data_IF_147703768731
#
_entry.id   IF_147703768731
#
_cell.length_a   1.000
_cell.length_b   1.000
_cell.length_c   1.000
_cell.angle_alpha   90.00
_cell.angle_beta   90.00
_cell.angle_gamma   90.00
#
_symmetry.space_group_name_H-M   'P 1'
#
loop_
_entity.id
_entity.type
_entity.pdbx_description
1 polymer ?
#
# COMPACT_ATOMS: atom_id res chain seq x y z
N UNK A 1 -30.26 -21.70 11.97
CA UNK A 1 -30.56 -21.16 13.74
C UNK A 1 -28.98 -21.65 14.18
N UNK A 2 -28.35 -22.83 14.12
CA UNK A 2 -26.62 -22.90 14.88
C UNK A 2 -25.59 -22.05 13.96
N UNK A 3 -25.95 -21.79 12.54
CA UNK A 3 -25.25 -20.94 11.92
C UNK A 3 -24.64 -19.86 12.16
N UNK A 4 -26.35 -19.15 12.42
CA UNK A 4 -25.97 -17.65 12.33
C UNK A 4 -25.54 -17.35 14.13
N UNK A 5 -25.09 -18.10 15.01
CA UNK A 5 -24.80 -18.07 16.37
C UNK A 5 -23.38 -18.21 16.05
N UNK A 6 -22.66 -19.22 15.33
CA UNK A 6 -21.60 -18.77 15.30
C UNK A 6 -20.76 -18.07 14.53
N UNK A 7 -21.83 -17.65 13.52
CA UNK A 7 -21.59 -16.00 12.75
C UNK A 7 -21.45 -14.86 13.84
N UNK A 8 -22.25 -14.74 14.63
CA UNK A 8 -22.19 -13.30 15.92
C UNK A 8 -21.28 -13.79 16.59
N UNK A 9 -21.09 -14.73 17.13
CA UNK A 9 -19.54 -15.18 18.05
C UNK A 9 -18.36 -14.97 17.05
N UNK A 10 -18.28 -14.92 16.26
CA UNK A 10 -16.69 -15.28 15.27
C UNK A 10 -16.74 -13.48 15.02
N UNK A 11 -18.29 -12.73 14.69
CA UNK A 11 -18.16 -11.42 14.34
C UNK A 11 -17.67 -10.74 15.55
N UNK A 12 -18.58 -10.90 16.95
CA UNK A 12 -17.69 -10.42 18.03
C UNK A 12 -16.56 -10.32 18.35
N UNK A 13 -15.79 -11.68 18.02
CA UNK A 13 -14.37 -11.93 18.24
C UNK A 13 -13.63 -10.93 17.57
N UNK A 14 -14.40 -11.04 15.95
CA UNK A 14 -13.34 -10.31 15.38
C UNK A 14 -12.81 -8.57 15.20
N UNK A 15 -14.12 -8.08 15.74
CA UNK A 15 -14.40 -6.74 16.59
C UNK A 15 -13.65 -6.35 17.77
N UNK A 16 -13.28 -7.19 18.71
CA UNK A 16 -12.50 -7.33 19.62
C UNK A 16 -11.02 -7.11 19.27
N UNK A 17 -10.75 -8.00 18.23
CA UNK A 17 -9.24 -8.31 17.84
C UNK A 17 -8.82 -6.84 17.58
N UNK A 18 -9.94 -6.25 16.18
CA UNK A 18 -9.67 -5.16 15.37
C UNK A 18 -9.61 -3.74 17.22
N UNK A 19 -10.13 -3.75 18.45
CA UNK A 19 -9.92 -2.87 18.87
C UNK A 19 -8.68 -2.94 19.64
N UNK A 20 -8.55 -4.31 20.07
CA UNK A 20 -6.60 -4.45 20.41
C UNK A 20 -5.88 -3.87 19.53
N UNK A 21 -6.15 -3.98 17.96
CA UNK A 21 -4.82 -3.24 16.91
C UNK A 21 -5.07 -1.56 16.83
N UNK A 22 -6.66 -1.45 16.81
CA UNK A 22 -6.74 0.12 17.09
C UNK A 22 -6.01 0.73 18.12
N UNK A 23 -6.35 0.36 19.39
CA UNK A 23 -5.69 0.77 20.80
C UNK A 23 -4.15 0.79 20.80
N UNK A 24 -3.49 -0.51 20.24
CA UNK A 24 -1.72 -0.35 19.84
C UNK A 24 -1.61 0.73 18.94
N UNK A 25 -2.46 1.07 17.75
CA UNK A 25 -1.98 2.13 17.21
C UNK A 25 -2.03 3.36 17.94
N UNK A 26 -2.85 3.72 18.60
CA UNK A 26 -3.31 4.79 19.25
C UNK A 26 -2.06 5.00 20.70
N UNK A 27 -2.08 3.54 21.01
CA UNK A 27 -0.58 3.79 21.92
C UNK A 27 0.86 4.32 21.04
N UNK A 28 0.80 3.88 19.65
CA UNK A 28 2.18 4.48 19.26
C UNK A 28 1.91 5.96 18.89
N UNK A 29 0.60 5.97 18.73
CA UNK A 29 -0.07 7.94 18.03
C UNK A 29 0.80 8.43 19.41
N UNK A 30 -0.05 8.45 20.80
CA UNK A 30 0.73 9.04 21.97
C UNK A 30 1.96 9.12 21.95
N UNK A 31 2.51 7.93 21.68
CA UNK A 31 4.32 8.03 21.94
C UNK A 31 4.99 9.00 21.39
N UNK A 32 4.48 9.00 19.89
CA UNK A 32 4.87 10.19 18.46
C UNK A 32 4.42 11.71 19.10
N UNK A 33 3.68 11.62 19.43
CA UNK A 33 3.08 13.25 19.99
C UNK A 33 4.12 13.89 20.97
N UNK A 34 4.25 12.95 21.78
CA UNK A 34 5.06 13.18 23.24
C UNK A 34 6.07 12.84 22.86
N UNK A 35 7.10 12.73 21.87
CA UNK A 35 8.23 12.65 21.60
C UNK A 35 9.30 13.69 21.09
N UNK A 36 10.44 13.88 21.86
CA UNK A 36 11.22 15.20 22.02
C UNK A 36 12.40 14.94 21.24
N UNK A 37 12.58 14.74 20.11
CA UNK A 37 13.98 15.04 19.27
C UNK A 37 14.92 15.44 19.59
N UNK A 38 14.95 16.42 20.45
CA UNK A 38 16.21 17.20 20.80
C UNK A 38 16.72 16.62 22.55
N UNK A 39 15.66 15.49 23.35
CA UNK A 39 16.01 14.78 24.30
C UNK A 39 16.02 13.19 24.15
N UNK A 40 15.09 12.54 23.53
CA UNK A 40 15.14 11.67 22.93
C UNK A 40 16.08 10.85 22.02
N UNK A 41 15.95 9.70 21.85
CA UNK A 41 17.28 8.94 21.01
C UNK A 41 16.07 8.59 19.47
N UNK A 42 16.40 9.33 18.50
CA UNK A 42 15.66 8.96 17.41
C UNK A 42 15.78 7.45 16.63
N UNK A 43 16.55 6.40 17.04
CA UNK A 43 16.75 5.21 17.10
C UNK A 43 15.79 4.70 17.89
N UNK A 44 15.15 5.27 18.99
CA UNK A 44 14.20 4.41 19.22
C UNK A 44 12.78 4.74 18.79
N UNK A 45 12.55 5.76 17.65
CA UNK A 45 10.99 5.62 16.79
C UNK A 45 11.83 4.71 15.71
N UNK A 46 12.78 4.84 15.08
CA UNK A 46 12.63 3.85 13.84
C UNK A 46 13.16 2.30 14.93
N UNK A 47 13.18 1.73 15.96
CA UNK A 47 12.77 0.81 16.39
C UNK A 47 11.31 0.36 16.50
N UNK A 48 10.68 1.44 16.93
CA UNK A 48 9.39 1.27 17.24
C UNK A 48 8.38 1.42 15.70
N UNK A 49 9.26 2.18 14.84
CA UNK A 49 8.17 1.74 13.50
C UNK A 49 8.14 0.15 12.62
N UNK A 50 8.82 -0.26 13.41
CA UNK A 50 9.21 -1.70 12.39
C UNK A 50 7.77 -2.52 12.72
N UNK A 51 6.81 -1.75 14.01
CA UNK A 51 5.56 -2.74 14.37
C UNK A 51 4.46 -2.23 13.33
N UNK A 52 4.54 -0.66 13.00
CA UNK A 52 3.33 -0.48 12.15
C UNK A 52 3.01 -1.14 10.89
N UNK A 53 3.77 -1.67 9.90
CA UNK A 53 3.21 -2.17 8.96
C UNK A 53 3.04 -3.68 9.24
N UNK A 54 2.92 -4.24 10.28
CA UNK A 54 2.85 -5.48 11.14
C UNK A 54 0.97 -5.21 11.57
N UNK A 55 0.87 -4.19 12.31
CA UNK A 55 -0.01 -3.73 12.70
C UNK A 55 -1.34 -3.28 11.50
N UNK A 56 -0.99 -2.91 10.38
CA UNK A 56 -1.52 -2.53 9.56
C UNK A 56 -2.26 -3.75 8.91
N UNK A 57 -1.17 -4.82 8.87
CA UNK A 57 -1.44 -6.16 8.14
C UNK A 57 -2.70 -6.55 9.06
N UNK A 58 -2.39 -6.52 10.29
CA UNK A 58 -3.46 -7.36 11.28
C UNK A 58 -4.81 -6.56 11.28
N UNK A 59 -5.12 -5.30 11.08
CA UNK A 59 -6.27 -4.76 10.86
C UNK A 59 -6.68 -4.92 9.76
N UNK A 60 -6.06 -5.15 8.47
CA UNK A 60 -6.51 -5.36 7.59
C UNK A 60 -7.24 -6.82 7.07
N UNK A 61 -6.44 -7.65 7.55
CA UNK A 61 -7.10 -9.44 7.72
C UNK A 61 -8.20 -9.49 8.80
N UNK A 62 -7.85 -8.79 9.77
CA UNK A 62 -9.65 -8.72 10.87
C UNK A 62 -10.57 -7.65 10.13
N UNK A 63 -10.56 -6.72 9.47
CA UNK A 63 -11.66 -5.74 9.28
C UNK A 63 -11.98 -6.19 7.74
N UNK A 64 -11.19 -6.97 6.36
CA UNK A 64 -11.66 -7.54 5.39
C UNK A 64 -12.39 -8.41 6.44
N UNK A 65 -11.99 -9.38 7.17
CA UNK A 65 -13.28 -10.46 7.40
C UNK A 65 -14.52 -10.33 8.20
N UNK A 66 -14.42 -8.94 8.85
CA UNK A 66 -15.68 -7.97 9.28
C UNK A 66 -16.53 -7.53 8.21
N UNK A 67 -16.18 -7.13 7.14
CA UNK A 67 -16.45 -6.72 5.82
C UNK A 67 -17.07 -7.57 4.98
N UNK A 68 -16.82 -8.70 5.73
CA UNK A 68 -17.39 -10.12 4.25
C UNK A 68 -18.30 -10.99 4.97
N UNK A 69 -18.63 -10.24 6.67
CA UNK A 69 -19.73 -11.20 7.43
C UNK A 69 -20.68 -10.21 7.86
N UNK A 70 -20.61 -8.75 7.23
CA UNK A 70 -21.63 -7.77 7.97
C UNK A 70 -22.52 -7.21 6.14
N UNK A 71 -23.32 -7.78 6.39
CA UNK A 71 -24.00 -7.00 5.40
C UNK A 71 -25.20 -6.06 5.43
N UNK A 72 -25.01 -5.67 6.69
CA UNK A 72 -25.93 -4.20 7.19
C UNK A 72 -24.68 -3.11 7.70
N UNK A 73 -24.50 -2.27 7.61
CA UNK A 73 -23.43 -0.95 7.83
C UNK A 73 -22.45 -1.16 7.62
N UNK A 74 -22.10 -1.48 5.82
CA UNK A 74 -21.46 -1.57 5.08
C UNK A 74 -20.06 -0.05 5.15
N UNK A 75 -21.61 1.12 4.90
CA UNK A 75 -20.87 3.06 5.37
C UNK A 75 -19.89 2.55 6.79
N UNK A 76 -20.19 2.22 7.89
CA UNK A 76 -19.76 2.24 9.10
C UNK A 76 -18.45 1.57 9.07
N UNK A 77 -18.26 0.55 8.52
CA UNK A 77 -17.13 -0.41 8.55
C UNK A 77 -15.80 0.19 7.55
N UNK A 78 -16.59 1.30 6.30
CA UNK A 78 -15.79 1.88 5.62
C UNK A 78 -15.13 2.92 6.34
N UNK A 79 -15.80 3.94 7.24
CA UNK A 79 -15.51 4.72 7.70
C UNK A 79 -14.66 4.23 8.99
N UNK A 80 -14.70 3.30 9.19
CA UNK A 80 -13.89 2.30 9.85
C UNK A 80 -12.37 1.91 9.52
N UNK A 81 -11.89 1.78 8.51
CA UNK A 81 -10.85 1.51 7.58
C UNK A 81 -10.40 3.08 7.13
N UNK A 82 -10.95 3.91 6.74
CA UNK A 82 -10.76 5.02 6.39
C UNK A 82 -10.42 5.55 8.40
N UNK A 83 -10.87 6.22 8.88
CA UNK A 83 -9.94 6.62 10.27
C UNK A 83 -9.19 5.82 10.40
N UNK A 84 -8.62 4.61 10.40
CA UNK A 84 -7.86 3.57 10.91
C UNK A 84 -6.48 4.00 9.97
N UNK A 85 -6.62 4.40 9.28
CA UNK A 85 -5.89 4.53 7.68
C UNK A 85 -4.89 5.77 7.74
N UNK A 86 -5.76 7.01 8.25
CA UNK A 86 -6.04 8.34 8.73
C UNK A 86 -4.54 8.54 9.61
N UNK A 87 -4.91 7.75 10.36
CA UNK A 87 -4.08 7.75 11.94
C UNK A 87 -3.14 7.00 11.59
N UNK A 88 -3.15 5.62 10.91
CA UNK A 88 -1.62 5.53 10.37
C UNK A 88 -0.33 5.98 9.64
N UNK A 89 -0.96 6.64 8.77
CA UNK A 89 -0.46 7.50 7.84
C UNK A 89 0.47 8.36 8.45
N UNK A 90 -0.72 9.05 9.51
CA UNK A 90 -0.68 10.57 9.82
C UNK A 90 0.97 9.96 11.21
N UNK A 91 0.54 8.91 12.05
CA UNK A 91 1.64 8.46 12.18
C UNK A 91 3.20 8.21 11.77
N UNK A 92 3.04 7.32 10.70
CA UNK A 92 4.10 7.02 9.93
C UNK A 92 4.76 7.96 9.38
N UNK A 93 4.10 9.42 8.63
CA UNK A 93 4.47 10.48 8.27
C UNK A 93 5.30 11.28 9.21
N UNK A 94 4.43 11.34 10.42
CA UNK A 94 5.13 12.17 11.43
C UNK A 94 6.57 11.36 12.33
N UNK A 95 6.72 10.28 12.52
CA UNK A 95 7.56 9.72 12.73
C UNK A 95 9.06 9.99 11.34
N UNK A 96 8.40 9.84 10.28
CA UNK A 96 9.34 9.56 8.94
C UNK A 96 9.96 11.29 8.77
N UNK A 97 9.30 11.99 9.29
CA UNK A 97 9.95 13.72 9.14
C UNK A 97 10.97 13.71 10.21
N UNK A 98 10.49 13.47 11.49
CA UNK A 98 11.65 13.19 12.59
C UNK A 98 13.19 13.23 12.08
N UNK A 99 12.92 11.59 11.68
CA UNK A 99 14.53 10.38 11.12
C UNK A 99 14.83 11.71 10.65
N UNK A 100 14.37 12.35 9.16
CA UNK A 100 15.03 13.37 8.28
C UNK A 100 15.50 14.12 8.44
N UNK A 101 14.86 15.05 9.69
CA UNK A 101 15.37 16.46 9.96
C UNK A 101 16.41 16.30 10.75
N UNK A 102 16.69 14.55 11.46
CA UNK A 102 18.18 14.46 12.26
C UNK A 102 19.24 14.60 11.23
N UNK A 103 19.02 13.82 10.23
CA UNK A 103 19.65 13.42 9.26
C UNK A 103 20.40 15.02 8.61
N UNK A 104 19.73 16.08 8.15
CA UNK A 104 19.72 16.40 7.75
C UNK A 104 20.70 18.03 8.69
N UNK A 105 20.50 17.97 10.08
CA UNK A 105 21.25 18.32 11.08
C UNK A 105 22.87 17.33 10.73
N UNK A 106 22.97 16.24 10.54
CA UNK A 106 23.98 15.76 10.15
C UNK A 106 25.00 15.86 9.54
N UNK A 107 24.18 15.98 8.31
CA UNK A 107 24.91 16.44 6.45
C UNK A 107 24.83 17.68 6.80
N UNK A 108 24.83 19.12 6.80
CA UNK A 108 25.01 20.13 6.98
C UNK A 108 26.28 20.56 7.87
N UNK A 109 26.80 19.78 8.35
CA UNK A 109 28.25 20.10 9.26
C UNK A 109 29.67 19.41 8.45
N UNK A 110 29.18 18.99 7.31
CA UNK A 110 30.46 18.45 6.80
C UNK A 110 30.45 18.79 5.10
N UNK A 111 30.17 19.62 4.78
CA UNK A 111 29.88 20.43 2.78
C UNK A 111 30.32 21.65 2.85
N UNK A 112 31.70 21.80 3.45
CA UNK A 112 32.56 23.26 2.38
C UNK A 112 33.63 22.62 1.56
N UNK A 113 33.21 22.16 0.36
CA UNK A 113 34.31 22.28 -0.71
C UNK A 113 33.37 23.32 -1.82
N UNK A 114 34.21 24.33 -2.40
CA UNK A 114 33.61 24.33 -3.48
C UNK A 114 34.10 23.97 -4.89
N UNK A 115 33.44 24.62 -5.65
CA UNK A 115 33.90 24.25 -6.95
C UNK A 115 32.64 24.37 -8.45
N UNK A 116 33.07 25.51 -8.80
CA UNK A 116 32.38 26.59 -10.41
C UNK A 116 32.94 25.01 -11.46
N UNK A 117 32.22 24.99 -12.34
CA UNK A 117 32.30 25.78 -13.92
C UNK A 117 31.04 25.19 -14.87
N UNK A 118 30.97 25.99 -16.08
CA UNK A 118 30.12 26.01 -16.86
C UNK A 118 29.21 25.55 -17.92
N UNK A 119 27.73 25.86 -18.28
CA UNK A 119 27.13 25.65 -19.45
C UNK A 119 27.30 26.53 -20.47
N UNK A 120 28.07 25.77 -22.09
CA UNK A 120 27.95 26.31 -23.28
C UNK A 120 26.81 25.33 -24.15
N UNK A 121 26.20 26.63 -24.71
CA UNK A 121 25.46 25.64 -25.36
C UNK A 121 24.42 25.10 -26.44
N UNK A 122 23.49 25.65 -27.12
CA UNK A 122 22.43 25.73 -28.28
C UNK A 122 21.32 24.47 -27.86
N UNK A 123 20.53 25.31 -28.92
CA UNK A 123 19.01 24.87 -29.12
C UNK A 123 18.68 24.47 -30.61
N UNK A 124 18.18 22.99 -30.31
CA UNK A 124 18.31 22.11 -31.57
C UNK A 124 17.08 20.91 -31.61
N UNK A 125 16.41 21.21 -32.23
CA UNK A 125 14.73 20.14 -31.74
C UNK A 125 15.03 18.74 -31.52
N UNK A 126 14.02 17.91 -31.07
CA UNK A 126 14.27 16.70 -31.29
C UNK A 126 13.08 15.86 -32.29
N UNK A 127 12.89 14.53 -32.62
CA UNK A 127 12.29 13.95 -33.63
C UNK A 127 11.15 13.04 -33.19
N UNK A 128 10.29 12.71 -33.83
CA UNK A 128 9.28 11.85 -33.05
C UNK A 128 9.30 10.55 -32.82
N UNK A 129 8.48 10.43 -31.08
CA UNK A 129 8.41 9.96 -30.38
C UNK A 129 7.89 8.73 -30.53
N UNK A 130 8.60 7.51 -30.82
CA UNK A 130 8.35 5.78 -30.53
C UNK A 130 7.73 6.02 -29.01
N UNK A 131 7.03 4.74 -29.21
CA UNK A 131 6.42 4.09 -28.00
C UNK A 131 7.75 3.31 -27.56
N UNK A 132 8.18 3.26 -25.97
CA UNK A 132 9.59 2.79 -25.52
C UNK A 132 8.51 1.03 -24.94
N UNK A 133 9.43 0.43 -25.94
CA UNK A 133 9.90 -1.32 -25.42
C UNK A 133 10.51 -1.40 -24.60
N UNK A 134 9.91 -2.51 -23.38
CA UNK A 134 11.00 -1.87 -21.85
C UNK A 134 12.40 -3.26 -22.30
N UNK A 135 13.56 -2.67 -22.81
CA UNK A 135 14.66 -3.61 -22.92
C UNK A 135 15.14 -4.24 -22.11
N UNK A 136 14.50 -3.54 -20.63
CA UNK A 136 15.42 -4.18 -19.12
C UNK A 136 16.45 -3.53 -18.78
N UNK A 137 16.48 -2.12 -19.39
CA UNK A 137 17.70 -1.64 -18.66
C UNK A 137 17.83 -0.44 -17.53
N UNK A 138 18.14 -0.27 -16.46
CA UNK A 138 17.65 0.38 -15.62
C UNK A 138 18.16 1.37 -15.65
N UNK A 139 18.58 2.53 -16.38
CA UNK A 139 18.03 3.93 -16.64
C UNK A 139 17.04 4.04 -17.33
N UNK A 140 16.01 3.14 -17.44
CA UNK A 140 14.83 3.56 -18.88
C UNK A 140 13.99 3.98 -17.05
N UNK A 141 14.19 3.28 -16.22
CA UNK A 141 12.91 3.32 -15.50
C UNK A 141 11.95 4.41 -15.04
N UNK A 142 13.27 5.59 -15.27
CA UNK A 142 12.42 6.96 -14.83
C UNK A 142 11.31 7.10 -15.92
N UNK A 143 11.59 6.80 -17.20
CA UNK A 143 9.96 6.75 -17.88
C UNK A 143 9.31 6.27 -17.74
N UNK A 144 9.44 4.87 -17.27
CA UNK A 144 8.53 3.75 -16.88
C UNK A 144 7.63 4.08 -16.02
N UNK A 145 7.93 5.64 -14.61
CA UNK A 145 7.47 5.34 -13.46
C UNK A 145 6.64 6.70 -13.08
N UNK A 146 5.30 7.05 -12.96
CA UNK A 146 5.21 8.47 -13.19
C UNK A 146 4.91 8.75 -11.47
N UNK A 147 4.88 9.96 -11.79
CA UNK A 147 3.91 10.42 -9.87
C UNK A 147 5.14 10.23 -8.72
N UNK A 148 3.66 9.98 -7.95
CA UNK A 148 4.28 9.53 -6.31
C UNK A 148 5.69 8.26 -6.36
N UNK A 149 5.06 7.50 -6.97
CA UNK A 149 5.86 6.27 -7.35
C UNK A 149 7.38 6.47 -8.00
N UNK A 150 7.56 8.01 -8.32
CA UNK A 150 8.99 8.54 -9.22
C UNK A 150 9.65 8.65 -8.20
N UNK A 151 8.82 9.54 -6.96
CA UNK A 151 9.50 10.13 -6.39
C UNK A 151 9.97 8.92 -4.99
N UNK A 152 9.01 8.06 -4.94
CA UNK A 152 9.88 7.04 -4.04
C UNK A 152 11.30 6.70 -4.62
N UNK A 153 11.47 6.43 -6.04
CA UNK A 153 12.41 5.66 -6.37
C UNK A 153 13.47 6.68 -6.42
N UNK A 154 13.71 7.98 -6.59
CA UNK A 154 14.47 8.51 -6.83
C UNK A 154 15.07 9.02 -5.12
N UNK A 155 14.32 8.70 -4.10
CA UNK A 155 14.63 8.52 -2.94
C UNK A 155 15.65 7.76 -2.54
N UNK A 156 15.94 7.00 -3.87
CA UNK A 156 16.94 5.63 -3.80
C UNK A 156 17.86 5.81 -4.49
N UNK A 157 19.20 5.36 -4.25
CA UNK A 157 20.65 5.27 -5.34
C UNK A 157 20.15 4.49 -6.50
N UNK A 158 20.14 4.68 -7.57
CA UNK A 158 19.92 3.95 -8.66
C UNK A 158 20.80 3.12 -8.88
N UNK A 159 21.50 1.92 -7.95
CA UNK A 159 22.69 1.34 -8.62
C UNK A 159 21.47 0.00 -8.41
N UNK A 160 22.03 -1.36 -8.93
CA UNK A 160 21.93 -2.68 -9.21
C UNK A 160 21.50 -3.40 -8.11
N UNK A 161 22.57 -2.83 -6.70
CA UNK A 161 22.17 -3.59 -5.90
C UNK A 161 20.91 -2.96 -4.89
N UNK A 162 20.08 -1.85 -5.41
CA UNK A 162 19.43 -1.29 -4.66
C UNK A 162 17.83 -1.55 -5.43
N UNK A 163 17.75 -2.09 -6.41
CA UNK A 163 16.78 -2.60 -7.70
C UNK A 163 15.78 -3.26 -6.49
N UNK A 164 16.13 -4.81 -6.09
CA UNK A 164 15.31 -4.67 -5.28
C UNK A 164 14.52 -4.21 -4.16
N UNK A 165 15.53 -3.78 -3.33
CA UNK A 165 15.06 -2.90 -2.82
C UNK A 165 13.43 -1.42 -3.10
N UNK A 166 14.15 -1.07 -4.09
CA UNK A 166 13.25 -0.32 -5.12
C UNK A 166 11.95 -1.09 -5.49
N UNK A 167 11.65 -2.56 -6.08
CA UNK A 167 10.63 -3.07 -6.03
C UNK A 167 9.98 -3.25 -5.38
N UNK A 168 10.83 -3.51 -3.30
CA UNK A 168 10.08 -3.63 -2.50
C UNK A 168 9.48 -3.16 -2.34
N UNK A 169 9.93 -1.79 -1.96
CA UNK A 169 9.16 -0.50 -1.44
C UNK A 169 7.92 -0.42 -2.75
N UNK A 170 7.89 -0.38 -3.78
CA UNK A 170 6.98 -0.45 -4.44
C UNK A 170 5.84 -1.21 -4.18
N UNK A 171 6.27 -2.54 -4.31
CA UNK A 171 5.39 -3.36 -3.70
C UNK A 171 4.71 -3.37 -2.41
N UNK A 172 5.33 -2.85 -1.45
CA UNK A 172 4.86 -2.43 -0.17
C UNK A 172 3.90 -0.92 0.32
N UNK A 173 4.08 -0.17 -1.05
CA UNK A 173 3.45 1.14 -0.96
C UNK A 173 1.85 1.24 -2.29
N UNK A 174 2.13 -0.05 -3.37
CA UNK A 174 1.14 0.02 -4.35
C UNK A 174 0.53 -1.48 -4.32
N UNK A 175 1.36 -2.44 -3.78
CA UNK A 175 0.80 -3.89 -4.11
C UNK A 175 -0.30 -4.21 -2.74
N UNK A 176 -1.39 -3.68 -3.13
CA UNK A 176 -2.77 -3.57 -1.93
C UNK A 176 -3.24 -5.28 -2.75
N UNK A 177 -3.13 -6.08 -2.96
CA UNK A 177 -3.55 -7.51 -2.95
C UNK A 177 -5.06 -7.50 -2.34
N UNK A 178 -5.66 -6.71 -1.50
CA UNK A 178 -6.90 -6.67 -0.96
C UNK A 178 -7.75 -6.09 -1.63
N UNK A 179 -7.55 -4.71 -1.96
CA UNK A 179 -7.92 -3.45 -3.57
C UNK A 179 -8.18 -4.35 -4.81
N UNK A 180 -6.88 -5.50 -4.90
CA UNK A 180 -7.51 -5.59 -6.22
C UNK A 180 -8.10 -6.78 -6.48
N UNK A 181 -8.13 -8.07 -5.29
CA UNK A 181 -9.11 -9.28 -4.89
C UNK A 181 -10.68 -8.30 -5.00
N UNK A 182 -10.90 -6.97 -4.18
CA UNK A 182 -11.64 -6.34 -4.12
C UNK A 182 -12.89 -5.98 -4.81
N UNK A 183 -12.03 -5.57 -5.66
CA UNK A 183 -12.11 -4.64 -7.25
C UNK A 183 -12.67 -6.01 -7.80
N UNK A 184 -11.98 -7.33 -7.78
CA UNK A 184 -12.43 -8.02 -8.79
C UNK A 184 -13.99 -8.89 -8.07
N UNK A 185 -13.85 -9.37 -6.91
CA UNK A 185 -15.24 -9.26 -6.55
C UNK A 185 -16.00 -8.42 -6.62
N UNK A 186 -15.95 -7.36 -6.54
CA UNK A 186 -17.07 -6.29 -6.61
C UNK A 186 -17.24 -6.44 -7.96
N UNK A 187 -16.63 -6.72 -9.19
CA UNK A 187 -16.87 -7.01 -10.21
C UNK A 187 -17.59 -7.87 -10.71
N UNK A 188 -16.90 -9.29 -9.99
CA UNK A 188 -18.25 -10.41 -10.07
C UNK A 188 -19.39 -10.40 -9.84
N UNK A 189 -19.62 -9.81 -8.50
CA UNK A 189 -20.69 -9.16 -7.76
C UNK A 189 -21.75 -8.12 -8.39
N UNK A 190 -21.28 -7.60 -9.47
CA UNK A 190 -21.64 -6.18 -10.29
C UNK A 190 -21.95 -6.51 -11.48
N UNK A 191 -22.12 -7.80 -12.07
CA UNK A 191 -22.45 -8.67 -13.43
C UNK A 191 -23.59 -8.56 -13.32
N UNK A 192 -24.45 -8.45 -14.42
CA UNK A 192 -25.69 -7.60 -14.76
C UNK A 192 -26.29 -9.61 -14.95
N UNK A 193 -27.74 -9.42 -13.56
CA UNK A 193 -28.50 -10.37 -13.70
C UNK A 193 -28.72 -11.22 -15.23
N UNK A 194 -28.66 -12.45 -15.43
CA UNK A 194 -28.79 -12.70 -16.90
C UNK A 194 -30.26 -12.95 -17.02
N UNK A 195 -31.11 -12.07 -17.27
CA UNK A 195 -32.62 -12.24 -17.62
C UNK A 195 -32.89 -12.86 -18.58
N UNK A 196 -32.20 -13.48 -19.73
CA UNK A 196 -32.22 -14.21 -20.92
C UNK A 196 -31.27 -14.78 -21.50
N UNK A 197 -31.24 -15.93 -21.25
CA UNK A 197 -30.40 -17.11 -21.35
C UNK A 197 -29.67 -16.93 -22.33
N UNK A 198 -28.73 -15.73 -23.71
CA UNK A 198 -28.39 -15.89 -24.75
C UNK A 198 -26.69 -16.64 -24.20
N UNK A 199 -26.72 -17.60 -25.19
CA UNK A 199 -25.10 -18.04 -25.30
C UNK A 199 -24.01 -16.87 -24.55
N UNK A 200 -24.49 -15.95 -25.33
CA UNK A 200 -22.91 -15.02 -25.09
C UNK A 200 -22.78 -14.25 -23.73
N UNK A 201 -24.20 -14.04 -22.99
CA UNK A 201 -24.07 -13.79 -21.93
C UNK A 201 -23.59 -14.64 -20.78
N UNK A 202 -24.15 -16.08 -21.30
CA UNK A 202 -23.03 -17.42 -20.56
C UNK A 202 -22.23 -17.37 -20.34
N UNK A 203 -21.54 -16.64 -21.79
CA UNK A 203 -20.12 -16.95 -21.93
C UNK A 203 -18.90 -15.69 -21.84
N UNK A 204 -19.77 -15.13 -21.50
CA UNK A 204 -19.22 -13.65 -20.93
C UNK A 204 -19.26 -13.78 -19.15
N UNK A 205 -19.98 -14.44 -18.63
CA UNK A 205 -20.43 -14.82 -17.16
C UNK A 205 -18.98 -15.73 -17.01
N UNK A 206 -19.04 -16.73 -17.52
CA UNK A 206 -18.35 -17.63 -17.90
C UNK A 206 -16.51 -17.40 -17.94
N UNK A 207 -16.59 -16.38 -18.45
CA UNK A 207 -15.27 -15.89 -18.94
C UNK A 207 -14.69 -15.11 -17.36
N UNK A 208 -15.31 -13.96 -17.27
CA UNK A 208 -15.44 -13.62 -15.84
C UNK A 208 -14.97 -14.38 -14.45
N UNK A 209 -15.95 -15.12 -14.43
CA UNK A 209 -15.27 -16.78 -13.87
C UNK A 209 -13.88 -17.31 -13.45
N UNK A 210 -13.66 -17.38 -14.69
CA UNK A 210 -12.24 -17.95 -15.17
C UNK A 210 -10.78 -16.74 -14.86
N UNK A 211 -11.59 -15.69 -15.23
CA UNK A 211 -10.46 -14.31 -15.03
C UNK A 211 -10.21 -14.26 -13.44
N UNK A 212 -11.62 -14.13 -12.64
CA UNK A 212 -11.64 -14.36 -11.04
C UNK A 212 -10.64 -15.65 -10.89
N UNK A 213 -10.97 -16.57 -11.39
CA UNK A 213 -9.96 -17.77 -10.53
C UNK A 213 -8.71 -17.67 -11.17
N UNK A 214 -8.42 -17.35 -11.89
CA UNK A 214 -6.82 -17.25 -12.76
C UNK A 214 -6.16 -16.24 -11.88
N UNK A 215 -6.90 -15.09 -11.44
CA UNK A 215 -6.07 -13.95 -10.65
C UNK A 215 -6.21 -14.68 -8.89
N UNK A 216 -6.88 -15.24 -8.84
CA UNK A 216 -6.91 -15.87 -7.46
C UNK A 216 -5.69 -16.61 -7.51
N UNK A 217 -5.34 -17.99 -8.46
CA UNK A 217 -3.70 -18.80 -8.90
C UNK A 217 -2.83 -17.78 -8.35
N UNK A 218 -2.53 -16.22 -9.09
CA UNK A 218 -1.75 -15.53 -9.20
C UNK A 218 -1.16 -15.13 -8.09
N UNK A 219 -1.97 -15.05 -7.46
CA UNK A 219 -2.54 -14.20 -6.03
C UNK A 219 -1.90 -15.21 -4.50
N UNK A 220 -1.45 -16.62 -4.76
CA UNK A 220 -1.21 -17.75 -4.26
C UNK A 220 -2.21 -17.88 -3.42
N UNK A 221 -3.30 -17.85 -3.32
CA UNK A 221 -4.48 -18.45 -2.36
C UNK A 221 -5.30 -19.80 -2.89
N UNK A 222 -5.59 -20.76 -2.27
CA UNK A 222 -5.70 -22.05 -2.54
C UNK A 222 -7.15 -21.51 -3.41
N UNK A 223 -7.20 -22.37 -4.58
CA UNK A 223 -8.89 -22.16 -5.43
C UNK A 223 -8.86 -23.95 -5.75
N UNK A 224 -8.64 -24.46 -4.46
CA UNK A 224 -9.32 -25.81 -4.79
C UNK A 224 -9.66 -26.19 -3.42
N UNK A 225 -10.66 -26.58 -2.90
CA UNK A 225 -11.60 -27.25 -1.38
C UNK A 225 -10.64 -28.17 -1.06
#
# INVERSE_FOLDING_TARGET
MPLDSIMFSQLKELRKKRGIVKAALTCMKTFVESFDPSVDAVSLLEFRQEELPRLNQKFDDIHTQIELMVDEDEEKEEEERSKFEADYFSVRSRIQEMVNAEKNLNVSAHNSTLNNMPLTQSRIQLPPIRMPEFSGNIQDWGSCVTGTALDLIRAVPMTDANYDVAIDRLKQRYDNRSVVIQSHIRSLLKSPRVEKGTAAQLHQLHSHVCMYVASRKVLGQPVEE
#
